data_IF_067732781367
#
_entry.id   IF_067732781367
#
_cell.length_a   1.000
_cell.length_b   1.000
_cell.length_c   1.000
_cell.angle_alpha   90.00
_cell.angle_beta   90.00
_cell.angle_gamma   90.00
#
_symmetry.space_group_name_H-M   'P 1'
#
loop_
_entity.id
_entity.type
_entity.pdbx_description
1 polymer ?
#
# COMPACT_ATOMS: atom_id res chain seq x y z
N UNK A 1 33.55 30.21 11.53
CA UNK A 1 32.26 30.75 11.43
C UNK A 1 31.88 30.34 9.99
N UNK A 2 31.79 29.54 9.68
CA UNK A 2 30.99 29.37 7.79
C UNK A 2 29.54 28.86 8.00
N UNK A 3 28.96 29.66 7.70
CA UNK A 3 27.58 29.90 7.33
C UNK A 3 26.74 28.50 6.97
N UNK A 4 26.05 27.68 7.50
CA UNK A 4 25.30 26.54 7.25
C UNK A 4 23.87 26.57 6.52
N UNK A 5 23.84 28.20 6.55
CA UNK A 5 22.19 28.61 5.57
C UNK A 5 21.78 27.71 4.71
N UNK A 6 22.47 26.95 3.85
CA UNK A 6 22.32 26.62 2.43
C UNK A 6 22.10 25.21 1.91
N UNK A 7 21.50 24.49 3.26
CA UNK A 7 21.60 22.75 3.17
C UNK A 7 19.67 22.82 2.60
N UNK A 8 18.94 23.77 2.96
CA UNK A 8 17.59 23.80 2.56
C UNK A 8 17.14 24.52 1.28
N UNK A 9 17.70 23.70 0.29
CA UNK A 9 17.21 24.47 -1.81
C UNK A 9 15.75 23.80 -1.30
N UNK A 10 14.90 24.31 -1.18
CA UNK A 10 13.33 23.73 -1.40
C UNK A 10 13.25 23.91 -2.51
N UNK A 11 14.24 22.99 -3.50
CA UNK A 11 13.15 22.64 -4.78
C UNK A 11 12.38 21.93 -4.71
N UNK A 12 11.06 22.39 -5.12
CA UNK A 12 9.83 21.91 -5.04
C UNK A 12 9.69 19.91 -4.57
N UNK A 13 9.93 20.19 -3.13
CA UNK A 13 9.69 18.57 -2.87
C UNK A 13 8.51 17.49 -3.00
N UNK A 14 7.29 18.22 -3.92
CA UNK A 14 6.47 17.31 -4.59
C UNK A 14 5.04 18.04 -5.40
N UNK A 15 5.07 17.80 -6.25
CA UNK A 15 3.86 18.40 -7.18
C UNK A 15 2.91 17.09 -7.03
N UNK A 16 1.73 17.34 -6.75
CA UNK A 16 0.97 16.29 -6.89
C UNK A 16 0.41 15.32 -8.17
N UNK A 17 0.92 16.11 -9.59
CA UNK A 17 0.65 15.91 -10.27
C UNK A 17 2.16 15.33 -11.76
N UNK A 18 2.16 14.55 -10.90
CA UNK A 18 3.01 13.36 -12.22
C UNK A 18 3.42 12.11 -12.06
N UNK A 19 1.58 11.20 -11.79
CA UNK A 19 2.01 10.09 -12.48
C UNK A 19 2.62 9.48 -13.60
N UNK A 20 2.65 10.51 -14.69
CA UNK A 20 3.02 10.38 -15.57
C UNK A 20 4.32 9.80 -16.62
N UNK A 21 5.10 9.58 -15.44
CA UNK A 21 6.52 9.50 -15.16
C UNK A 21 7.12 8.64 -14.18
N UNK A 22 7.06 7.03 -13.75
CA UNK A 22 6.99 6.36 -12.58
C UNK A 22 8.49 6.48 -12.52
N UNK A 23 10.11 6.65 -13.05
CA UNK A 23 10.74 7.17 -13.10
C UNK A 23 11.42 8.25 -12.28
N UNK A 24 10.56 9.00 -12.37
CA UNK A 24 11.16 10.63 -12.33
C UNK A 24 10.23 11.12 -11.03
N UNK A 25 9.43 10.32 -10.21
CA UNK A 25 8.75 10.67 -9.16
C UNK A 25 9.36 10.23 -7.96
N UNK A 26 9.51 10.69 -6.82
CA UNK A 26 9.57 10.07 -5.21
C UNK A 26 7.99 9.85 -4.80
N UNK A 27 8.10 8.54 -4.13
CA UNK A 27 6.96 8.26 -3.67
C UNK A 27 6.82 7.97 -2.45
N UNK A 28 5.72 8.47 -1.44
CA UNK A 28 5.77 8.06 -0.19
C UNK A 28 4.69 7.28 0.05
N UNK A 29 5.11 6.16 0.35
CA UNK A 29 3.86 5.41 1.05
C UNK A 29 3.50 5.47 2.48
N UNK A 30 2.90 5.53 3.07
CA UNK A 30 2.66 5.79 4.88
C UNK A 30 1.99 4.49 5.14
N UNK A 31 2.00 3.72 5.69
CA UNK A 31 1.73 2.65 6.84
C UNK A 31 0.84 3.25 8.05
N UNK A 32 -0.67 3.24 7.63
CA UNK A 32 -1.38 2.72 9.50
C UNK A 32 -2.04 1.42 10.17
N UNK A 33 -1.39 1.73 11.66
CA UNK A 33 -1.27 0.24 12.23
C UNK A 33 -2.85 0.40 12.63
N UNK A 34 -3.74 0.99 12.34
CA UNK A 34 -4.84 1.09 13.70
C UNK A 34 -5.18 2.55 14.23
N UNK A 35 -4.49 3.38 14.08
CA UNK A 35 -4.82 5.13 14.04
C UNK A 35 -5.97 5.22 14.67
N UNK A 36 -6.54 5.23 15.75
CA UNK A 36 -7.34 6.16 16.19
C UNK A 36 -8.33 7.53 15.12
N UNK A 37 -9.46 7.65 14.58
CA UNK A 37 -9.57 8.39 13.76
C UNK A 37 -9.28 9.95 14.03
N UNK A 38 -9.45 10.34 15.52
CA UNK A 38 -9.63 11.86 15.64
C UNK A 38 -7.90 12.12 15.67
N UNK A 39 -6.75 11.11 15.74
CA UNK A 39 -5.44 11.37 15.37
C UNK A 39 -4.97 11.05 13.98
N UNK A 40 -6.09 10.25 12.89
CA UNK A 40 -5.70 9.93 11.55
C UNK A 40 -6.07 11.12 11.06
N UNK A 41 -7.31 12.23 11.39
CA UNK A 41 -7.64 13.17 10.63
C UNK A 41 -6.56 14.43 10.51
N UNK A 42 -6.38 14.56 12.16
CA UNK A 42 -5.42 15.95 12.40
C UNK A 42 -3.75 15.58 11.83
N UNK A 43 -3.75 14.11 11.15
CA UNK A 43 -2.26 13.78 10.45
C UNK A 43 -2.45 14.00 9.36
N UNK A 44 -3.67 13.61 8.36
CA UNK A 44 -4.06 13.22 6.85
C UNK A 44 -4.26 14.98 6.67
N UNK A 45 -4.63 15.79 7.32
CA UNK A 45 -5.37 17.33 6.97
C UNK A 45 -3.72 18.15 7.44
N UNK A 46 -2.69 17.50 8.03
CA UNK A 46 -1.75 18.40 8.21
C UNK A 46 -0.44 17.77 7.16
N UNK A 47 -0.29 16.76 6.78
CA UNK A 47 0.55 16.38 5.94
C UNK A 47 0.36 15.37 4.28
N UNK A 48 -1.32 15.28 4.06
CA UNK A 48 -1.74 15.13 3.36
C UNK A 48 -0.44 14.93 2.07
N UNK A 49 -0.07 16.29 1.40
CA UNK A 49 0.45 17.09 0.68
C UNK A 49 1.91 16.56 -0.04
N UNK A 50 2.15 15.37 1.36
CA UNK A 50 3.36 14.54 1.07
C UNK A 50 3.05 13.01 0.96
N UNK A 51 1.98 12.44 1.10
CA UNK A 51 1.33 10.97 0.71
C UNK A 51 0.86 10.70 -0.06
N UNK A 52 1.32 9.98 -1.11
CA UNK A 52 1.40 9.47 -2.02
C UNK A 52 -0.06 8.50 -2.15
N UNK A 53 0.88 7.56 -1.05
CA UNK A 53 -0.11 6.13 -0.88
C UNK A 53 -0.70 6.20 0.57
N UNK A 54 -1.33 5.51 1.11
CA UNK A 54 -1.70 5.46 2.20
C UNK A 54 -2.21 3.06 2.77
N UNK A 55 -1.08 3.05 3.23
CA UNK A 55 -1.49 1.42 3.08
C UNK A 55 -2.32 1.18 4.93
N UNK A 56 -3.43 0.36 4.81
CA UNK A 56 -4.33 -0.10 6.07
C UNK A 56 -3.37 -1.13 6.08
N UNK A 57 -2.24 -1.39 7.32
CA UNK A 57 -1.67 -2.49 7.48
C UNK A 57 -2.03 -3.84 7.52
N UNK A 58 -1.45 -4.63 6.92
CA UNK A 58 -1.65 -6.16 6.91
C UNK A 58 -3.39 -6.38 7.04
N UNK A 59 -3.79 -6.93 8.25
CA UNK A 59 -5.59 -7.22 8.21
C UNK A 59 -6.13 -5.63 9.06
N UNK A 60 -5.39 -4.86 9.29
CA UNK A 60 -6.10 -4.02 10.21
C UNK A 60 -7.54 -3.38 10.07
N UNK A 61 -7.78 -3.23 8.39
CA UNK A 61 -8.85 -2.83 8.01
C UNK A 61 -10.40 -3.98 8.41
N UNK A 62 -9.99 -5.01 8.58
CA UNK A 62 -11.14 -6.10 9.00
C UNK A 62 -11.57 -5.70 10.38
N UNK A 63 -10.79 -5.52 11.47
CA UNK A 63 -11.15 -4.86 12.49
C UNK A 63 -11.71 -3.58 13.03
N UNK A 64 -10.88 -2.42 12.05
CA UNK A 64 -11.05 -0.88 12.18
C UNK A 64 -12.80 -1.05 11.89
N UNK A 65 -13.35 -0.49 12.92
CA UNK A 65 -14.99 -0.07 13.07
C UNK A 65 -14.75 1.38 11.86
N UNK A 66 -13.75 2.55 11.67
CA UNK A 66 -14.05 3.62 11.25
C UNK A 66 -12.91 3.59 9.95
N UNK A 67 -12.67 2.66 9.56
CA UNK A 67 -12.13 2.21 7.94
C UNK A 67 -13.02 3.10 7.16
N UNK A 68 -13.92 3.13 6.94
CA UNK A 68 -14.64 3.78 5.50
C UNK A 68 -14.42 5.20 5.75
N UNK A 69 -14.40 5.48 7.08
CA UNK A 69 -14.40 6.97 7.27
C UNK A 69 -12.90 7.65 7.11
N UNK A 70 -12.09 7.05 7.56
CA UNK A 70 -10.21 7.39 7.20
C UNK A 70 -10.26 6.36 5.63
N UNK A 71 -10.71 6.19 5.11
CA UNK A 71 -10.69 5.84 3.61
C UNK A 71 -11.01 6.94 2.87
N UNK A 72 -12.38 7.62 3.48
CA UNK A 72 -13.22 8.66 2.71
C UNK A 72 -12.56 10.05 2.98
N UNK A 73 -11.48 10.55 3.84
CA UNK A 73 -10.51 11.31 4.24
C UNK A 73 -9.28 10.96 3.82
N UNK A 74 -8.35 9.92 3.14
CA UNK A 74 -7.55 9.76 2.55
C UNK A 74 -8.18 10.22 0.80
N UNK A 75 -9.26 9.96 0.40
CA UNK A 75 -9.87 10.42 -1.00
C UNK A 75 -10.11 11.75 -1.26
N UNK A 76 -10.47 12.36 0.42
CA UNK A 76 -11.21 14.13 0.22
C UNK A 76 -9.68 14.39 -0.28
N UNK A 77 -8.40 14.17 0.39
CA UNK A 77 -6.97 14.49 0.30
C UNK A 77 -6.24 14.11 -1.25
N UNK A 78 -6.66 13.40 -2.02
CA UNK A 78 -6.27 12.92 -3.07
C UNK A 78 -4.42 11.87 -2.95
N UNK A 79 -5.03 11.14 -1.65
CA UNK A 79 -3.98 10.06 -1.14
C UNK A 79 -4.92 8.80 -1.38
N UNK A 80 -4.11 7.96 -2.02
CA UNK A 80 -4.84 6.51 -2.76
C UNK A 80 -4.63 5.42 -1.60
N UNK A 81 -5.75 5.25 -0.63
CA UNK A 81 -5.42 4.07 0.15
C UNK A 81 -5.47 2.67 -0.67
N UNK A 82 -4.95 1.76 0.28
CA UNK A 82 -4.85 0.86 -0.10
C UNK A 82 -4.56 -0.24 1.37
N UNK A 83 -5.45 -1.83 1.47
CA UNK A 83 -5.22 -3.08 1.94
C UNK A 83 -3.80 -3.27 2.25
N UNK A 84 -3.32 -3.96 2.77
CA UNK A 84 -1.64 -4.45 2.90
C UNK A 84 -1.96 -6.18 2.67
N UNK A 85 -0.64 -6.88 1.99
CA UNK A 85 -0.85 -7.75 0.98
C UNK A 85 -1.44 -8.75 2.26
N UNK A 86 -0.61 -8.82 3.04
CA UNK A 86 -1.53 -10.39 4.47
C UNK A 86 -2.69 -10.21 4.10
N UNK A 87 -4.21 -9.24 3.61
CA UNK A 87 -4.71 -9.30 3.74
C UNK A 87 -5.04 -9.59 2.74
N UNK A 88 -4.93 -9.74 1.38
CA UNK A 88 -4.65 -10.54 0.02
C UNK A 88 -4.82 -11.79 0.71
N UNK A 89 -3.18 -12.28 1.18
CA UNK A 89 -2.58 -13.88 1.63
C UNK A 89 -3.74 -14.16 2.71
N UNK A 90 -4.32 -13.63 3.72
CA UNK A 90 -5.59 -13.97 5.11
C UNK A 90 -6.59 -14.67 3.71
N UNK A 91 -7.13 -13.50 2.59
CA UNK A 91 -8.45 -13.55 1.81
C UNK A 91 -8.36 -14.96 1.39
N UNK A 92 -6.69 -15.14 0.69
CA UNK A 92 -6.83 -16.42 -0.27
C UNK A 92 -6.57 -17.25 0.55
N UNK A 93 -5.94 -17.70 1.61
CA UNK A 93 -5.50 -18.76 2.14
C UNK A 93 -7.12 -19.39 3.39
N UNK A 94 -8.04 -18.29 3.87
CA UNK A 94 -9.46 -18.99 4.42
C UNK A 94 -10.61 -18.41 3.25
N UNK A 95 -10.46 -17.85 2.45
CA UNK A 95 -11.41 -17.99 1.82
C UNK A 95 -11.36 -18.05 -0.04
N UNK A 96 -11.50 -17.30 -0.80
CA UNK A 96 -11.43 -17.08 -2.12
C UNK A 96 -10.69 -15.88 -2.59
N UNK A 97 -10.38 -16.30 -3.93
CA UNK A 97 -10.20 -14.93 -4.99
C UNK A 97 -11.22 -14.08 -5.42
N UNK A 98 -12.50 -14.62 -5.56
CA UNK A 98 -13.75 -14.13 -5.62
C UNK A 98 -13.86 -13.10 -4.20
N UNK A 99 -13.93 -13.58 -3.37
CA UNK A 99 -14.57 -12.44 -1.57
C UNK A 99 -13.40 -11.94 -2.05
N UNK A 100 -12.34 -11.82 -2.12
CA UNK A 100 -11.23 -10.86 -1.86
C UNK A 100 -11.96 -9.67 -2.80
N UNK A 101 -12.32 -9.90 -3.95
CA UNK A 101 -12.71 -8.47 -5.09
C UNK A 101 -13.75 -8.02 -4.15
N UNK A 102 -14.83 -8.79 -4.20
CA UNK A 102 -16.06 -8.93 -3.76
C UNK A 102 -15.84 -7.23 -2.58
N UNK A 103 -14.80 -8.20 -1.57
CA UNK A 103 -14.63 -6.75 -0.43
C UNK A 103 -13.35 -5.78 -0.78
N UNK A 104 -12.79 -5.70 -1.75
CA UNK A 104 -11.85 -4.63 -2.27
C UNK A 104 -13.28 -3.80 -2.98
N UNK A 105 -14.09 -4.14 -3.52
CA UNK A 105 -15.33 -3.17 -4.28
C UNK A 105 -16.32 -2.38 -3.31
N UNK A 106 -16.21 -3.60 -2.29
CA UNK A 106 -17.23 -3.10 -0.89
C UNK A 106 -16.82 -1.98 -0.25
N UNK A 107 -15.29 -2.10 0.08
CA UNK A 107 -14.49 -0.82 0.63
C UNK A 107 -14.48 0.38 -0.19
N UNK A 108 -14.58 0.39 -2.00
CA UNK A 108 -14.31 1.30 -2.83
C UNK A 108 -12.78 1.68 -3.29
N UNK A 109 -12.10 0.51 -3.19
CA UNK A 109 -10.68 1.08 -3.74
C UNK A 109 -10.23 1.40 -5.09
N UNK A 110 -9.68 1.39 -5.45
CA UNK A 110 -8.86 1.51 -6.78
C UNK A 110 -7.33 0.93 -6.85
N UNK A 111 -6.40 1.08 -5.25
CA UNK A 111 -5.40 0.52 -4.60
C UNK A 111 -5.43 -0.57 -4.30
N UNK A 112 -4.51 -1.52 -4.24
CA UNK A 112 -4.23 -2.87 -4.02
C UNK A 112 -3.14 -3.26 -3.70
N UNK A 113 -2.50 -3.80 -2.76
CA UNK A 113 -1.65 -4.62 -2.38
C UNK A 113 -1.47 -5.75 -2.64
N UNK A 114 -0.81 -6.51 -3.35
CA UNK A 114 -0.45 -7.95 -3.15
C UNK A 114 0.69 -8.34 -2.75
N UNK A 115 0.87 -9.40 -1.68
CA UNK A 115 2.30 -10.31 -1.36
C UNK A 115 2.15 -11.68 -1.12
N UNK A 116 2.97 -12.04 -1.32
CA UNK A 116 2.96 -13.85 -1.19
C UNK A 116 4.07 -14.24 0.18
N UNK A 117 3.86 -13.51 1.13
CA UNK A 117 5.28 -13.65 2.01
C UNK A 117 4.99 -14.28 3.26
N UNK A 118 3.72 -14.87 3.65
CA UNK A 118 3.50 -15.51 4.39
C UNK A 118 3.22 -16.80 4.35
N UNK A 119 2.10 -17.28 3.19
CA UNK A 119 1.53 -18.13 2.76
C UNK A 119 1.97 -18.83 1.27
N UNK A 120 2.38 -19.96 1.41
CA UNK A 120 2.80 -20.88 0.07
C UNK A 120 1.87 -20.46 -1.18
N UNK A 121 2.22 -19.56 -2.05
CA UNK A 121 0.80 -19.57 -3.32
C UNK A 121 2.49 -19.84 -4.65
N UNK A 122 2.07 -19.84 -5.38
CA UNK A 122 2.42 -20.75 -6.25
C UNK A 122 2.46 -19.46 -7.24
N UNK A 123 3.57 -19.07 -8.01
CA UNK A 123 4.43 -18.01 -9.02
C UNK A 123 3.72 -18.15 -10.14
N UNK A 124 3.18 -18.82 -10.44
CA UNK A 124 1.94 -18.70 -11.60
C UNK A 124 0.63 -18.19 -11.13
N UNK A 125 0.14 -18.89 -10.59
CA UNK A 125 -1.17 -18.39 -9.77
C UNK A 125 -0.86 -16.93 -9.21
N UNK A 126 -0.03 -16.62 -8.32
CA UNK A 126 0.48 -15.39 -8.25
C UNK A 126 0.67 -14.22 -9.23
N UNK A 127 1.10 -14.48 -10.61
CA UNK A 127 1.16 -14.02 -11.49
C UNK A 127 -0.13 -13.31 -11.97
N UNK A 128 -0.61 -14.61 -12.39
CA UNK A 128 -2.46 -14.64 -12.65
C UNK A 128 -3.02 -13.36 -11.94
N UNK A 129 -3.18 -13.78 -10.57
CA UNK A 129 -4.31 -12.60 -10.13
C UNK A 129 -3.66 -11.07 -10.30
N UNK A 130 -2.04 -10.84 -10.19
CA UNK A 130 -1.46 -9.84 -10.98
C UNK A 130 -2.34 -8.97 -11.76
N UNK A 131 -1.91 -10.12 -12.96
CA UNK A 131 -2.58 -9.34 -14.09
C UNK A 131 -4.21 -9.59 -14.40
N UNK A 132 -4.85 -10.08 -13.55
CA UNK A 132 -6.10 -9.99 -13.79
C UNK A 132 -6.43 -9.12 -13.30
N UNK A 133 -6.12 -8.64 -11.58
CA UNK A 133 -6.30 -7.15 -11.49
C UNK A 133 -5.73 -5.77 -11.73
N UNK A 134 -5.07 -6.34 -12.48
CA UNK A 134 -4.37 -5.11 -13.33
C UNK A 134 -4.57 -4.66 -14.38
N UNK A 135 -5.88 -5.45 -14.72
CA UNK A 135 -7.03 -4.70 -16.00
C UNK A 135 -7.85 -3.44 -14.63
N UNK A 136 -8.28 -3.44 -13.70
CA UNK A 136 -9.18 -2.77 -13.04
C UNK A 136 -8.74 -1.81 -11.78
N UNK A 137 -7.19 -2.27 -11.27
CA UNK A 137 -6.71 -1.41 -9.98
C UNK A 137 -5.39 -1.53 -10.48
N UNK A 138 -4.65 -0.21 -9.25
CA UNK A 138 -2.99 0.19 -9.50
C UNK A 138 -2.92 -1.01 -8.62
N UNK A 139 -2.05 -1.92 -9.22
CA UNK A 139 -1.28 -3.01 -8.33
C UNK A 139 -0.14 -2.53 -7.90
N UNK A 140 -0.07 -2.79 -6.62
CA UNK A 140 1.42 -2.68 -5.95
C UNK A 140 1.92 -4.52 -5.60
N UNK A 141 3.00 -5.04 -6.37
CA UNK A 141 3.18 -6.49 -5.69
C UNK A 141 4.51 -6.13 -4.60
N UNK A 142 4.47 -6.98 -3.85
CA UNK A 142 5.67 -6.81 -2.36
C UNK A 142 5.82 -8.35 -3.06
N UNK A 143 7.59 -8.18 -3.51
CA UNK A 143 8.07 -9.70 -3.23
C UNK A 143 9.30 -9.52 -2.19
N UNK A 144 9.24 -10.84 -1.76
CA UNK A 144 9.55 -10.88 -0.17
C UNK A 144 9.18 -12.38 0.68
N UNK A 145 9.76 -12.60 1.79
CA UNK A 145 9.21 -13.83 2.68
C UNK A 145 9.05 -13.27 4.24
N UNK A 146 8.41 -13.27 4.86
CA UNK A 146 7.84 -13.37 6.35
C UNK A 146 8.10 -14.67 6.90
N UNK A 147 9.36 -15.04 7.21
CA UNK A 147 9.49 -16.27 7.89
C UNK A 147 11.08 -15.98 8.68
N UNK A 148 11.30 -16.34 9.10
CA UNK A 148 12.50 -16.90 10.30
C UNK A 148 13.45 -17.79 9.77
N UNK A 149 12.25 -19.29 8.95
CA UNK A 149 13.61 -19.78 8.24
C UNK A 149 14.45 -19.15 7.23
N UNK A 150 15.68 -19.52 7.62
CA UNK A 150 16.67 -19.12 7.30
C UNK A 150 16.62 -19.43 5.63
N UNK A 151 16.05 -20.87 5.38
CA UNK A 151 15.91 -21.68 4.21
C UNK A 151 14.68 -20.55 3.03
N UNK A 152 14.05 -19.87 3.68
CA UNK A 152 12.88 -18.96 2.95
C UNK A 152 13.20 -18.09 2.72
N UNK A 153 14.43 -17.49 2.58
CA UNK A 153 15.39 -15.81 2.14
C UNK A 153 15.27 -16.55 0.69
N UNK A 154 14.59 -15.31 -0.04
CA UNK A 154 15.25 -15.24 -1.61
C UNK A 154 16.39 -14.81 -1.95
N UNK A 155 17.30 -15.60 -2.67
CA UNK A 155 18.49 -14.72 -3.54
C UNK A 155 18.25 -13.91 -4.42
N UNK A 156 19.26 -12.99 -4.70
CA UNK A 156 19.14 -12.11 -5.78
C UNK A 156 18.40 -12.28 -7.07
N UNK A 157 18.80 -13.38 -7.95
CA UNK A 157 18.10 -14.03 -9.13
C UNK A 157 16.33 -14.07 -8.61
N UNK A 158 16.04 -14.57 -7.82
CA UNK A 158 14.70 -14.31 -7.27
C UNK A 158 13.58 -12.97 -7.07
N UNK A 159 15.04 -12.20 -6.70
CA UNK A 159 14.17 -11.06 -6.52
C UNK A 159 13.90 -9.88 -7.65
N UNK A 160 14.18 -10.91 -8.88
CA UNK A 160 14.33 -9.93 -9.84
C UNK A 160 13.14 -10.90 -11.16
#
# INVERSE_FOLDING_TARGET
MQNLTNLIQTETMHSPASLADPSACAINHVLDVGTPLPIFESYISTYSSFIDFLKFGWGSALIDPEFKKKKQLCDQHGIRPLLGGTFFEYMIYHHSFQVFLEKVQEFGLDCIELSRGTIDLDDHIYADYIKTLSTDFFVMSEVGRKSSDPNSVLSPAQWL
#
